data_IF_725557280443
#
_entry.id   IF_725557280443
#
_cell.length_a   1.000
_cell.length_b   1.000
_cell.length_c   1.000
_cell.angle_alpha   90.00
_cell.angle_beta   90.00
_cell.angle_gamma   90.00
#
_symmetry.space_group_name_H-M   'P 1'
#
loop_
_entity.id
_entity.type
_entity.pdbx_description
1 polymer ?
#
# COMPACT_ATOMS: atom_id res chain seq x y z
N UNK A 1 -12.89 -16.57 -25.93
CA UNK A 1 -13.72 -18.11 -25.30
C UNK A 1 -13.43 -18.75 -24.23
N UNK A 2 -11.72 -19.13 -24.50
CA UNK A 2 -10.75 -20.19 -23.85
C UNK A 2 -10.48 -19.42 -22.69
N UNK A 3 -10.01 -18.20 -22.26
CA UNK A 3 -9.36 -17.64 -21.27
C UNK A 3 -10.38 -17.72 -20.18
N UNK A 4 -11.97 -17.59 -20.56
CA UNK A 4 -13.28 -17.37 -19.69
C UNK A 4 -13.34 -18.88 -19.05
N UNK A 5 -13.38 -19.80 -19.76
CA UNK A 5 -12.95 -21.36 -18.95
C UNK A 5 -11.53 -21.26 -18.34
N UNK A 6 -10.61 -21.26 -18.51
CA UNK A 6 -9.60 -21.07 -17.90
C UNK A 6 -9.31 -20.57 -16.61
N UNK A 7 -10.19 -19.50 -16.35
CA UNK A 7 -10.44 -18.55 -15.28
C UNK A 7 -11.21 -19.65 -14.42
N UNK A 8 -11.97 -20.12 -14.67
CA UNK A 8 -13.03 -20.90 -14.00
C UNK A 8 -12.57 -22.25 -13.29
N UNK A 9 -11.60 -22.88 -14.31
CA UNK A 9 -10.61 -24.05 -13.99
C UNK A 9 -9.76 -23.84 -12.78
N UNK A 10 -9.26 -22.35 -12.78
CA UNK A 10 -7.87 -22.51 -11.66
C UNK A 10 -8.48 -21.41 -10.91
N UNK A 11 -9.43 -21.10 -10.72
CA UNK A 11 -10.17 -20.25 -9.60
C UNK A 11 -9.24 -21.05 -8.19
N UNK A 12 -10.18 -22.21 -7.80
CA UNK A 12 -9.78 -22.74 -6.87
C UNK A 12 -8.68 -22.54 -6.34
N UNK A 13 -7.57 -23.35 -7.57
CA UNK A 13 -6.42 -23.37 -7.01
C UNK A 13 -5.67 -21.98 -6.57
N UNK A 14 -6.02 -20.78 -7.65
CA UNK A 14 -5.39 -19.81 -7.28
C UNK A 14 -5.95 -19.39 -5.96
N UNK A 15 -7.24 -19.21 -5.64
CA UNK A 15 -7.68 -18.70 -4.21
C UNK A 15 -7.06 -19.42 -2.86
N UNK A 16 -7.19 -20.63 -3.12
CA UNK A 16 -6.68 -21.01 -1.99
C UNK A 16 -5.00 -20.99 -1.69
N UNK A 17 -4.21 -21.21 -2.81
CA UNK A 17 -2.95 -21.45 -2.47
C UNK A 17 -1.96 -20.08 -3.27
N UNK A 18 -2.48 -19.75 -3.75
CA UNK A 18 -1.61 -18.63 -4.72
C UNK A 18 -1.72 -17.20 -4.57
N UNK A 19 -2.93 -17.04 -3.70
CA UNK A 19 -3.61 -15.78 -3.77
C UNK A 19 -3.03 -14.98 -2.08
N UNK A 20 -2.38 -15.83 -1.57
CA UNK A 20 -1.89 -14.89 -0.53
C UNK A 20 -0.69 -14.61 -0.75
N UNK A 21 0.26 -15.82 -1.56
CA UNK A 21 1.51 -15.30 -1.95
C UNK A 21 1.46 -13.77 -3.53
N UNK A 22 0.66 -13.68 -4.24
CA UNK A 22 0.00 -12.81 -4.52
C UNK A 22 0.32 -11.03 -4.09
N UNK A 23 -0.65 -11.68 -3.34
CA UNK A 23 -0.79 -10.38 -2.45
C UNK A 23 -0.07 -10.03 -1.74
N UNK A 24 1.46 -10.88 -1.00
CA UNK A 24 2.63 -10.51 -0.56
C UNK A 24 3.56 -9.78 -1.35
N UNK A 25 3.94 -10.34 -2.31
CA UNK A 25 3.86 -9.94 -3.47
C UNK A 25 3.91 -8.25 -4.21
N UNK A 26 2.59 -8.13 -4.41
CA UNK A 26 1.56 -7.13 -4.79
C UNK A 26 1.93 -6.08 -3.74
N UNK A 27 1.40 -5.92 -2.03
CA UNK A 27 2.25 -5.48 -0.87
C UNK A 27 3.70 -5.11 -0.99
N UNK A 28 5.25 -5.99 -1.29
CA UNK A 28 5.88 -5.49 -1.03
C UNK A 28 6.47 -4.64 -2.53
N UNK A 29 5.58 -5.12 -3.33
CA UNK A 29 6.07 -4.15 -4.69
C UNK A 29 5.64 -2.65 -4.71
N UNK A 30 4.58 -2.70 -3.77
CA UNK A 30 3.37 -1.38 -4.01
C UNK A 30 4.53 -1.02 -2.54
N UNK A 31 4.68 -1.29 -1.45
CA UNK A 31 5.68 -0.80 -0.36
C UNK A 31 7.07 -0.01 -0.91
N UNK A 32 7.55 -0.99 -1.90
CA UNK A 32 9.10 -0.20 -2.42
C UNK A 32 8.82 0.76 -3.31
N UNK A 33 7.65 0.56 -3.79
CA UNK A 33 7.24 2.25 -4.74
C UNK A 33 7.32 3.50 -3.60
N UNK A 34 6.04 2.88 -2.54
CA UNK A 34 5.64 4.34 -1.75
C UNK A 34 7.29 4.69 -1.12
N UNK A 35 8.01 4.03 -1.08
CA UNK A 35 9.25 4.21 0.20
C UNK A 35 10.18 5.25 -0.88
N UNK A 36 9.73 6.03 -1.86
CA UNK A 36 10.06 7.26 -2.24
C UNK A 36 9.61 8.14 -2.97
N UNK A 37 9.86 8.95 -3.67
CA UNK A 37 9.26 9.93 -4.69
C UNK A 37 8.28 9.58 -5.54
N UNK A 38 6.84 9.68 -6.23
CA UNK A 38 6.14 8.91 -6.62
C UNK A 38 5.31 10.40 -7.38
N UNK A 39 5.40 10.95 -8.78
CA UNK A 39 4.91 12.00 -9.52
C UNK A 39 3.30 11.30 -9.05
N UNK A 40 2.37 12.07 -8.74
CA UNK A 40 1.02 12.32 -8.54
C UNK A 40 0.09 12.35 -9.65
N UNK A 41 0.82 12.79 -10.88
CA UNK A 41 0.42 12.95 -12.22
C UNK A 41 0.68 12.21 -13.05
N UNK A 42 2.21 11.87 -13.20
CA UNK A 42 2.58 10.83 -14.02
C UNK A 42 2.41 9.59 -14.26
N UNK A 43 2.45 9.27 -12.33
CA UNK A 43 2.34 8.22 -11.86
C UNK A 43 3.99 7.30 -12.05
N UNK A 44 5.47 8.26 -12.56
CA UNK A 44 6.37 7.73 -12.03
C UNK A 44 7.02 7.80 -10.73
N UNK A 45 8.04 6.81 -10.76
CA UNK A 45 8.31 6.33 -9.15
C UNK A 45 9.52 6.16 -9.28
N UNK A 46 10.72 6.49 -8.00
CA UNK A 46 11.62 6.78 -8.64
C UNK A 46 12.28 5.28 -7.59
N UNK A 47 11.47 4.45 -7.34
CA UNK A 47 12.13 3.21 -6.90
C UNK A 47 10.78 2.44 -8.23
N UNK A 48 10.79 1.59 -8.81
CA UNK A 48 10.45 1.07 -9.78
C UNK A 48 10.71 0.01 -10.71
N UNK A 49 10.03 -1.16 -10.66
CA UNK A 49 10.60 -2.19 -11.96
C UNK A 49 11.15 -1.89 -13.37
N UNK A 50 9.88 -0.73 -13.41
CA UNK A 50 9.67 -0.17 -15.13
C UNK A 50 10.44 0.32 -15.12
N UNK A 51 11.64 1.01 -16.42
CA UNK A 51 12.44 1.64 -16.91
C UNK A 51 11.59 3.01 -17.82
N UNK A 52 10.55 2.33 -18.30
CA UNK A 52 9.33 3.68 -19.01
C UNK A 52 8.56 4.42 -17.54
N UNK A 53 8.82 3.93 -16.24
CA UNK A 53 8.51 4.72 -15.34
C UNK A 53 9.09 4.83 -14.37
N UNK A 54 10.51 4.94 -14.62
CA UNK A 54 11.23 5.81 -13.90
C UNK A 54 11.54 7.09 -13.91
N UNK A 55 11.11 7.89 -12.33
CA UNK A 55 11.46 9.35 -12.22
C UNK A 55 12.90 9.48 -12.20
N UNK A 56 13.58 10.28 -13.14
CA UNK A 56 14.64 10.37 -13.51
C UNK A 56 15.15 12.17 -13.16
N UNK A 57 14.12 12.56 -12.59
CA UNK A 57 14.30 13.83 -11.88
C UNK A 57 14.64 14.02 -10.60
N UNK A 58 15.32 14.94 -10.37
CA UNK A 58 15.97 15.19 -9.31
C UNK A 58 15.29 15.87 -8.27
N UNK A 59 14.78 15.04 -7.36
CA UNK A 59 13.60 15.57 -6.18
C UNK A 59 14.41 15.48 -4.85
N UNK A 60 14.51 16.70 -4.34
CA UNK A 60 14.84 16.92 -2.92
C UNK A 60 13.89 16.05 -1.94
N UNK A 61 14.07 14.91 -1.76
CA UNK A 61 13.67 14.44 -0.66
C UNK A 61 13.91 13.97 0.51
N UNK A 62 13.15 14.73 2.04
CA UNK A 62 13.09 14.48 3.29
C UNK A 62 12.61 13.67 3.85
N UNK A 63 12.54 13.31 4.58
CA UNK A 63 11.75 12.60 6.26
C UNK A 63 11.29 13.18 6.44
N UNK A 64 9.73 13.86 7.16
CA UNK A 64 8.84 14.71 7.89
C UNK A 64 8.48 13.52 8.75
N UNK A 65 8.37 13.82 10.31
CA UNK A 65 7.98 12.85 11.31
C UNK A 65 6.26 14.08 11.26
N UNK A 66 5.03 13.71 10.91
CA UNK A 66 3.95 14.64 10.97
C UNK A 66 3.08 14.29 12.36
N UNK A 67 2.63 14.90 13.04
CA UNK A 67 2.09 14.72 13.97
C UNK A 67 0.70 14.47 13.68
N UNK A 68 -0.12 13.39 13.95
CA UNK A 68 -1.44 13.06 13.21
C UNK A 68 -2.53 13.22 14.75
N UNK A 69 -3.71 14.07 14.41
CA UNK A 69 -4.54 13.36 15.55
C UNK A 69 -5.94 13.04 14.77
N UNK A 70 -6.58 12.51 15.25
CA UNK A 70 -7.97 11.90 14.68
C UNK A 70 -8.92 12.83 15.11
N UNK A 71 -9.67 13.07 14.44
CA UNK A 71 -11.27 13.91 14.39
C UNK A 71 -11.96 13.28 15.79
N UNK A 72 -11.83 11.92 15.98
CA UNK A 72 -12.66 11.31 17.06
C UNK A 72 -11.73 11.72 18.27
N UNK A 73 -10.76 12.37 18.44
CA UNK A 73 -9.70 12.88 19.64
C UNK A 73 -8.97 11.57 20.15
N UNK A 74 -8.55 11.08 19.24
CA UNK A 74 -7.49 9.49 18.87
C UNK A 74 -5.96 10.13 18.75
N UNK A 75 -5.60 9.99 19.69
CA UNK A 75 -3.86 10.52 19.31
C UNK A 75 -3.93 11.66 19.52
N UNK A 76 -2.31 12.08 19.86
CA UNK A 76 -1.61 11.92 18.93
C UNK A 76 -0.80 10.85 18.61
N UNK A 77 -0.76 10.79 17.14
CA UNK A 77 0.46 9.59 16.42
C UNK A 77 1.73 10.08 15.92
N UNK A 78 2.67 9.74 15.80
CA UNK A 78 3.66 10.26 14.37
C UNK A 78 3.83 9.01 14.04
N UNK A 79 3.89 10.10 12.50
CA UNK A 79 3.50 9.31 10.83
C UNK A 79 4.66 9.97 10.17
N UNK A 80 5.51 9.23 9.43
CA UNK A 80 6.74 9.33 8.78
C UNK A 80 6.54 9.61 7.48
N UNK A 81 6.42 10.91 6.73
CA UNK A 81 5.79 11.48 5.64
C UNK A 81 7.38 11.61 4.76
N UNK A 82 7.32 11.45 3.40
CA UNK A 82 8.32 12.36 2.61
C UNK A 82 8.08 13.26 2.18
N UNK A 83 8.12 14.33 2.15
CA UNK A 83 8.54 15.91 2.38
C UNK A 83 7.53 16.08 1.00
N UNK A 84 8.11 15.93 -0.20
CA UNK A 84 7.69 15.76 -1.49
C UNK A 84 5.85 15.26 -2.03
N UNK A 85 5.62 13.97 -1.22
CA UNK A 85 4.60 13.63 -1.36
C UNK A 85 3.00 14.95 -1.16
N UNK A 86 2.16 14.62 -1.91
CA UNK A 86 0.92 15.51 -2.15
C UNK A 86 0.27 14.75 -0.46
N UNK A 87 -0.41 15.89 -0.11
CA UNK A 87 -1.70 15.00 1.32
C UNK A 87 -2.68 14.31 0.76
N UNK A 88 -3.08 13.79 -0.34
CA UNK A 88 -3.79 12.57 -0.89
C UNK A 88 -2.87 11.48 -0.46
N UNK A 89 -1.76 11.46 -1.61
CA UNK A 89 -0.41 10.17 -1.54
C UNK A 89 -0.31 9.92 0.24
N UNK A 90 0.06 11.23 0.87
CA UNK A 90 0.40 10.65 2.25
C UNK A 90 -0.77 9.72 3.22
N UNK A 91 -2.42 10.58 2.90
CA UNK A 91 -3.28 9.92 3.07
C UNK A 91 -3.50 8.18 3.03
N UNK A 92 -3.17 7.98 1.85
CA UNK A 92 -3.17 6.47 1.32
C UNK A 92 -1.70 5.46 1.65
N UNK A 93 -0.61 6.67 1.83
CA UNK A 93 0.56 5.55 2.33
C UNK A 93 0.50 5.00 3.78
N UNK A 94 -0.29 5.96 4.69
CA UNK A 94 0.03 6.13 6.03
C UNK A 94 -1.34 5.61 6.97
N UNK A 95 -2.32 5.62 6.22
CA UNK A 95 -3.59 5.49 6.52
C UNK A 95 -4.06 4.48 6.44
N UNK A 96 -3.45 3.31 5.41
CA UNK A 96 -4.04 1.94 5.16
C UNK A 96 -3.43 1.43 6.02
N UNK A 97 -1.94 1.04 6.95
CA UNK A 97 -1.67 0.07 7.58
C UNK A 97 -2.19 0.54 9.08
N UNK A 98 -2.17 1.71 9.90
CA UNK A 98 -2.62 2.28 10.97
C UNK A 98 -4.41 1.49 10.96
N UNK A 99 -5.28 1.74 10.22
CA UNK A 99 -6.54 1.64 10.04
C UNK A 99 -6.56 -0.27 9.85
N UNK A 100 -5.84 -0.42 9.01
CA UNK A 100 -5.99 -2.29 9.29
C UNK A 100 -5.36 -2.77 10.31
N UNK A 101 -4.40 -2.15 11.03
CA UNK A 101 -4.01 -2.44 12.48
C UNK A 101 -5.02 -2.45 13.63
N UNK A 102 -5.62 -1.72 13.39
CA UNK A 102 -7.14 -1.48 14.20
C UNK A 102 -8.43 -2.25 13.55
N UNK A 103 -8.59 -2.63 12.43
CA UNK A 103 -9.38 -3.82 12.00
C UNK A 103 -9.30 -5.24 12.12
N UNK A 104 -7.74 -5.43 12.62
CA UNK A 104 -7.39 -6.65 13.25
C UNK A 104 -7.55 -6.83 14.72
N UNK A 105 -7.82 -5.54 15.52
CA UNK A 105 -7.99 -5.84 16.96
C UNK A 105 -9.44 -6.03 16.90
N UNK A 106 -10.68 -5.36 16.03
CA UNK A 106 -12.39 -5.39 16.28
C UNK A 106 -12.72 -6.72 15.38
N UNK A 107 -11.83 -7.77 14.81
CA UNK A 107 -13.09 -9.18 14.85
C UNK A 107 -12.96 -10.11 16.31
N UNK A 108 -14.04 -10.14 15.82
CA UNK A 108 -14.20 -10.96 17.11
C UNK A 108 -13.34 -12.26 17.07
N UNK A 109 -12.96 -12.44 17.61
CA UNK A 109 -12.47 -14.57 18.14
C UNK A 109 -13.64 -15.16 17.86
N UNK A 110 -13.58 -15.53 16.37
CA UNK A 110 -14.31 -16.89 16.28
C UNK A 110 -14.05 -17.97 16.97
N UNK A 111 -14.73 -18.33 18.19
CA UNK A 111 -14.12 -19.56 18.98
C UNK A 111 -14.03 -20.63 18.22
N UNK A 112 -12.54 -21.85 18.49
CA UNK A 112 -12.86 -22.81 17.80
C UNK A 112 -13.32 -23.53 19.11
N UNK A 113 -14.61 -24.92 18.91
CA UNK A 113 -15.30 -25.21 19.75
C UNK A 113 -16.62 -24.78 20.67
#
# INVERSE_FOLDING_TARGET
MVAKWLTICLYDSISQYQAPKYNTLFKALKYQTERGPVDAVTGNARYTINESKLLREIVDCSYVDCLVTSLDGRGPYTVRAIACDTISQLKQKDLGPHLQANAAQSAPCHNQL
#
